data_IF_947238651404
#
_entry.id   IF_947238651404
#
_cell.length_a   1.000
_cell.length_b   1.000
_cell.length_c   1.000
_cell.angle_alpha   90.00
_cell.angle_beta   90.00
_cell.angle_gamma   90.00
#
_symmetry.space_group_name_H-M   'P 1'
#
loop_
_entity.id
_entity.type
_entity.pdbx_description
1 polymer ?
#
# COMPACT_ATOMS: atom_id res chain seq x y z
N UNK A 1 -22.22 -15.59 -5.18
CA UNK A 1 -20.87 -16.19 -4.33
C UNK A 1 -19.99 -16.68 -4.65
N UNK A 2 -19.08 -15.85 -5.29
CA UNK A 2 -17.46 -16.56 -5.37
C UNK A 2 -17.37 -17.32 -4.29
N UNK A 3 -16.21 -18.01 -4.44
CA UNK A 3 -15.61 -18.64 -3.27
C UNK A 3 -14.46 -17.99 -2.47
N UNK A 4 -14.03 -17.58 -1.81
CA UNK A 4 -13.57 -16.54 -1.10
C UNK A 4 -12.34 -17.13 -0.79
N UNK A 5 -12.18 -18.97 -0.54
CA UNK A 5 -11.34 -19.71 0.69
C UNK A 5 -9.45 -18.98 0.07
N UNK A 6 -8.31 -18.77 0.44
CA UNK A 6 -7.59 -18.61 -0.10
C UNK A 6 -6.38 -19.40 0.19
N UNK A 7 -5.61 -19.75 -0.04
CA UNK A 7 -4.33 -20.41 0.12
C UNK A 7 -3.07 -19.19 -0.02
N UNK A 8 -2.41 -19.11 0.27
CA UNK A 8 -1.13 -18.22 0.75
C UNK A 8 0.16 -19.18 1.34
N UNK A 9 1.02 -19.87 0.17
CA UNK A 9 2.05 -20.64 0.55
C UNK A 9 1.61 -21.63 1.59
N UNK A 10 0.72 -22.19 1.55
CA UNK A 10 0.14 -23.63 2.23
C UNK A 10 -0.75 -23.20 3.49
N UNK A 11 -0.73 -21.89 3.55
CA UNK A 11 -2.10 -21.52 4.60
C UNK A 11 -3.25 -21.35 4.32
N UNK A 12 -4.12 -22.14 4.85
CA UNK A 12 -5.14 -21.70 3.86
C UNK A 12 -6.68 -21.13 4.77
N UNK A 13 -7.24 -20.38 5.15
CA UNK A 13 -8.28 -19.61 5.39
C UNK A 13 -9.83 -19.37 4.37
N UNK A 14 -10.64 -19.41 5.39
CA UNK A 14 -11.98 -19.11 4.63
C UNK A 14 -12.53 -17.69 4.16
N UNK A 15 -11.62 -17.13 3.75
CA UNK A 15 -11.66 -15.84 3.05
C UNK A 15 -9.93 -15.08 3.35
N UNK A 16 -9.70 -14.10 2.17
CA UNK A 16 -8.28 -13.21 2.20
C UNK A 16 -7.95 -12.64 3.78
N UNK A 17 -8.59 -12.18 4.27
CA UNK A 17 -8.78 -11.03 5.68
C UNK A 17 -8.34 -11.78 7.02
N UNK A 18 -7.14 -11.09 7.11
CA UNK A 18 -6.23 -11.78 8.43
C UNK A 18 -6.04 -10.63 8.77
N UNK A 19 -5.90 -10.72 10.45
CA UNK A 19 -5.89 -9.37 11.19
C UNK A 19 -4.29 -9.56 11.09
N UNK A 20 -3.39 -8.20 10.81
CA UNK A 20 -1.79 -8.29 10.73
C UNK A 20 -1.50 -8.43 12.21
N UNK A 21 -0.14 -8.59 12.50
CA UNK A 21 0.76 -8.88 13.69
C UNK A 21 0.83 -7.52 14.31
N UNK A 22 -0.26 -7.66 15.28
CA UNK A 22 -0.46 -5.58 15.85
C UNK A 22 -1.01 -5.47 17.37
N UNK A 23 -1.77 -4.49 17.75
CA UNK A 23 -2.71 -4.49 18.97
C UNK A 23 -3.59 -5.14 18.43
N UNK A 24 -4.50 -5.30 17.09
CA UNK A 24 -5.94 -5.90 17.05
C UNK A 24 -5.42 -7.46 17.34
N UNK A 25 -4.10 -7.97 17.79
CA UNK A 25 -4.17 -9.41 17.50
C UNK A 25 -2.99 -9.87 18.49
N UNK A 26 -3.18 -8.74 19.73
CA UNK A 26 -2.23 -9.41 20.55
C UNK A 26 -3.00 -9.98 21.82
N UNK A 27 -3.87 -11.31 21.83
CA UNK A 27 -4.38 -12.05 22.58
C UNK A 27 -5.53 -12.72 22.25
N UNK A 28 -6.00 -13.71 23.01
CA UNK A 28 -6.42 -15.17 22.39
C UNK A 28 -8.22 -14.36 22.35
N UNK A 29 -8.65 -13.35 23.35
CA UNK A 29 -10.06 -12.47 23.18
C UNK A 29 -10.12 -12.17 22.00
N UNK A 30 -9.06 -11.05 21.68
CA UNK A 30 -8.93 -10.44 20.25
C UNK A 30 -9.36 -10.95 19.24
N UNK A 31 -8.24 -12.17 18.78
CA UNK A 31 -8.55 -13.21 17.84
C UNK A 31 -9.89 -13.81 18.04
N UNK A 32 -10.22 -13.92 18.82
CA UNK A 32 -11.40 -15.25 19.05
C UNK A 32 -12.75 -14.06 18.81
N UNK A 33 -13.04 -12.61 19.02
CA UNK A 33 -13.83 -11.97 18.72
C UNK A 33 -13.70 -11.65 16.95
N UNK A 34 -12.34 -11.04 16.59
CA UNK A 34 -12.24 -11.19 15.09
C UNK A 34 -12.72 -12.59 14.39
N UNK A 35 -12.40 -13.62 14.84
CA UNK A 35 -12.97 -14.96 13.98
C UNK A 35 -14.35 -14.84 14.27
N UNK A 36 -15.20 -14.75 15.52
CA UNK A 36 -16.27 -14.63 15.22
C UNK A 36 -17.35 -13.65 14.94
N UNK A 37 -16.19 -12.54 14.20
CA UNK A 37 -17.05 -11.29 13.30
C UNK A 37 -16.97 -11.68 11.88
N UNK A 38 -16.05 -13.04 11.81
CA UNK A 38 -15.91 -13.74 10.24
C UNK A 38 -14.79 -13.32 9.83
N UNK A 39 -13.01 -13.14 10.19
CA UNK A 39 -11.87 -12.39 9.98
C UNK A 39 -11.29 -14.26 9.60
N UNK A 40 -10.89 -14.11 8.21
CA UNK A 40 -10.35 -15.77 7.82
C UNK A 40 -9.24 -15.78 8.20
N UNK A 41 -8.38 -15.21 9.27
CA UNK A 41 -7.14 -15.65 9.60
C UNK A 41 -6.88 -14.40 10.50
N UNK A 42 -6.11 -14.81 11.38
CA UNK A 42 -4.88 -13.74 12.39
C UNK A 42 -3.82 -13.78 12.28
N UNK A 43 -2.76 -13.33 11.99
CA UNK A 43 -1.39 -13.33 12.87
C UNK A 43 -1.52 -12.41 13.63
N UNK A 44 -0.55 -13.76 14.93
CA UNK A 44 -0.07 -13.13 16.26
C UNK A 44 0.62 -12.11 16.32
N UNK A 45 0.31 -11.25 17.50
CA UNK A 45 1.23 -10.42 17.48
C UNK A 45 2.98 -10.98 18.13
N UNK A 46 3.51 -10.59 17.12
CA UNK A 46 5.06 -11.05 17.41
C UNK A 46 5.57 -11.53 18.50
N UNK A 47 6.03 -12.66 18.49
CA UNK A 47 6.81 -13.73 20.10
C UNK A 47 8.42 -13.47 20.05
N UNK A 48 8.68 -13.89 21.36
CA UNK A 48 9.70 -13.83 21.33
C UNK A 48 10.19 -13.62 22.84
N UNK A 49 11.13 -13.34 23.19
CA UNK A 49 11.85 -12.73 24.50
C UNK A 49 11.14 -11.62 24.94
N UNK A 50 10.24 -11.83 26.26
CA UNK A 50 9.90 -10.23 26.44
C UNK A 50 10.25 -9.32 26.95
N UNK A 51 9.31 -8.21 26.35
CA UNK A 51 10.25 -6.52 26.53
C UNK A 51 9.29 -5.84 27.31
N UNK A 52 9.81 -4.63 27.68
CA UNK A 52 9.02 -3.22 28.39
C UNK A 52 8.67 -2.44 27.28
N UNK A 53 7.29 -2.01 27.09
CA UNK A 53 7.29 -1.04 25.76
C UNK A 53 7.28 0.26 26.66
N UNK A 54 7.36 0.75 26.47
CA UNK A 54 6.99 2.96 26.88
C UNK A 54 5.21 2.61 26.61
N UNK A 55 5.61 4.53 27.28
CA UNK A 55 3.76 4.80 27.71
C UNK A 55 3.95 6.10 26.83
N UNK A 56 3.06 6.27 26.26
CA UNK A 56 2.33 7.39 24.88
C UNK A 56 3.69 6.72 23.64
N UNK A 57 2.71 5.62 22.78
CA UNK A 57 3.49 5.39 21.79
C UNK A 57 2.86 5.22 20.40
N UNK A 58 1.54 5.88 20.66
CA UNK A 58 0.91 6.34 19.49
C UNK A 58 0.79 7.39 18.99
N UNK A 59 0.81 7.97 17.90
CA UNK A 59 0.23 9.24 17.51
C UNK A 59 -0.28 8.87 15.77
N UNK A 60 -0.92 9.75 15.92
CA UNK A 60 -2.34 10.01 14.89
C UNK A 60 -1.42 11.78 13.55
N UNK A 61 -1.81 11.35 12.09
CA UNK A 61 -1.74 12.72 11.31
C UNK A 61 -3.23 12.37 11.15
N UNK A 62 -3.64 13.21 11.52
CA UNK A 62 -5.13 14.17 10.25
C UNK A 62 -4.83 15.13 9.25
N UNK A 63 -6.06 14.95 8.17
CA UNK A 63 -6.13 15.73 7.35
C UNK A 63 -7.50 16.48 7.25
N UNK A 64 -7.41 17.83 7.48
CA UNK A 64 -8.73 18.81 7.48
C UNK A 64 -9.50 17.81 8.19
N UNK A 65 -10.75 17.09 8.10
CA UNK A 65 -11.70 17.19 9.33
C UNK A 65 -11.50 15.14 8.98
N UNK A 66 -10.75 14.95 8.62
CA UNK A 66 -10.54 13.07 8.54
C UNK A 66 -9.59 13.08 9.63
N UNK A 67 -9.95 12.27 10.65
CA UNK A 67 -8.64 11.67 11.58
C UNK A 67 -8.43 10.28 11.46
N UNK A 68 -7.00 10.54 11.15
CA UNK A 68 -5.94 9.21 11.72
C UNK A 68 -5.78 8.63 10.07
N UNK A 69 -5.36 9.56 8.80
CA UNK A 69 -5.28 8.96 7.52
C UNK A 69 -3.64 8.78 8.02
N UNK A 70 -3.03 8.92 8.74
CA UNK A 70 -1.65 8.07 9.43
C UNK A 70 -1.89 7.96 10.71
N UNK A 71 -0.81 6.86 11.04
CA UNK A 71 -0.51 6.30 12.50
C UNK A 71 0.74 5.88 12.57
N UNK A 72 1.55 6.89 13.20
CA UNK A 72 2.84 6.48 14.02
C UNK A 72 2.82 5.73 15.23
N UNK A 73 3.82 4.49 15.38
CA UNK A 73 3.77 3.72 16.47
C UNK A 73 5.29 3.43 17.10
N UNK A 74 5.17 3.75 18.78
CA UNK A 74 7.03 3.06 18.62
C UNK A 74 6.87 2.04 19.85
N UNK A 75 5.71 1.20 19.70
CA UNK A 75 5.36 -0.02 20.14
C UNK A 75 5.97 -1.12 19.53
N UNK A 76 6.58 -1.84 20.38
CA UNK A 76 7.39 -3.25 20.10
C UNK A 76 6.71 -4.45 20.15
N UNK A 77 7.68 -5.71 20.05
CA UNK A 77 6.88 -6.86 19.51
C UNK A 77 6.24 -7.20 21.17
N UNK A 78 4.77 -8.34 21.55
CA UNK A 78 4.34 -8.42 22.71
C UNK A 78 5.40 -8.58 24.21
N UNK A 79 4.40 -7.65 25.04
CA UNK A 79 5.08 -7.95 26.09
C UNK A 79 4.65 -8.60 27.02
N UNK A 80 3.35 -9.95 26.66
CA UNK A 80 2.67 -10.68 27.40
C UNK A 80 3.73 -11.52 27.14
N UNK A 81 4.06 -12.76 29.06
CA UNK A 81 4.75 -13.96 28.91
C UNK A 81 4.27 -14.78 27.45
N UNK A 82 5.12 -15.47 27.05
CA UNK A 82 5.30 -16.62 25.76
C UNK A 82 3.75 -17.63 26.67
N UNK A 83 4.23 -18.42 27.46
CA UNK A 83 3.22 -19.31 28.01
C UNK A 83 2.10 -18.99 28.01
N UNK A 84 1.85 -17.59 28.31
CA UNK A 84 0.33 -16.93 27.94
C UNK A 84 -0.10 -16.78 26.53
N UNK A 85 0.75 -16.46 25.63
CA UNK A 85 0.22 -16.78 24.39
C UNK A 85 0.06 -18.15 23.89
N UNK A 86 0.59 -19.10 23.88
CA UNK A 86 0.52 -20.43 23.52
C UNK A 86 -0.56 -21.06 23.59
N UNK A 87 -0.89 -20.85 25.13
CA UNK A 87 -2.10 -21.51 26.01
C UNK A 87 -3.00 -20.91 25.00
N UNK A 88 -3.31 -19.50 24.84
CA UNK A 88 -4.47 -18.49 24.10
C UNK A 88 -4.08 -19.41 22.67
N UNK A 89 -3.20 -19.47 22.19
CA UNK A 89 -3.34 -19.72 20.29
C UNK A 89 -3.90 -21.22 20.32
N UNK A 90 -4.00 -22.07 21.46
CA UNK A 90 -4.17 -23.21 21.25
C UNK A 90 -5.52 -23.35 21.86
N UNK A 91 -6.19 -22.54 22.47
CA UNK A 91 -7.74 -22.25 23.04
C UNK A 91 -8.12 -21.85 21.33
N UNK A 92 -7.66 -20.90 20.88
CA UNK A 92 -8.19 -20.27 19.60
C UNK A 92 -8.31 -21.09 18.65
N UNK A 93 -7.26 -22.01 18.55
CA UNK A 93 -7.32 -23.05 17.14
C UNK A 93 -7.76 -24.43 17.68
N UNK A 94 -8.75 -24.64 19.00
CA UNK A 94 -9.28 -25.74 19.29
C UNK A 94 -11.10 -25.22 19.25
N UNK A 95 -11.29 -23.86 19.28
CA UNK A 95 -12.81 -23.15 19.46
C UNK A 95 -12.83 -23.03 17.60
N UNK A 96 -11.73 -22.37 16.84
CA UNK A 96 -11.62 -22.25 15.32
C UNK A 96 -11.22 -23.30 14.74
N UNK A 97 -11.02 -24.32 13.98
CA UNK A 97 -9.99 -25.12 13.77
C UNK A 97 -10.21 -24.78 11.90
N UNK A 98 -11.08 -24.36 11.42
CA UNK A 98 -10.89 -23.63 9.94
C UNK A 98 -10.53 -22.76 9.81
N UNK A 99 -10.31 -21.47 10.80
CA UNK A 99 -9.20 -20.50 10.83
C UNK A 99 -8.12 -20.39 11.27
N UNK A 100 -6.79 -19.18 10.05
CA UNK A 100 -5.90 -19.55 10.02
C UNK A 100 -5.26 -18.63 11.37
N UNK A 101 -4.21 -19.53 12.09
CA UNK A 101 -3.46 -18.72 13.19
C UNK A 101 -2.26 -19.06 12.32
N UNK A 102 -1.53 -17.28 12.22
CA UNK A 102 -0.21 -17.47 12.34
C UNK A 102 0.99 -16.56 13.39
N UNK A 103 1.62 -17.55 13.74
CA UNK A 103 2.33 -17.33 14.75
C UNK A 103 3.45 -16.44 14.18
N UNK A 104 3.31 -15.08 14.41
CA UNK A 104 4.76 -13.88 13.79
C UNK A 104 5.77 -14.14 14.76
N UNK A 105 6.95 -14.31 14.65
CA UNK A 105 8.48 -14.51 15.45
C UNK A 105 9.52 -13.39 15.24
N UNK A 106 10.35 -13.69 16.54
CA UNK A 106 11.67 -12.68 16.42
C UNK A 106 11.85 -13.27 17.38
N UNK A 107 13.41 -14.26 17.09
CA UNK A 107 14.39 -14.33 18.41
C UNK A 107 15.78 -14.30 17.87
N UNK A 108 16.84 -14.20 18.51
CA UNK A 108 18.09 -13.80 18.29
C UNK A 108 18.93 -15.39 17.56
N UNK A 109 18.72 -16.52 17.97
CA UNK A 109 20.00 -17.17 17.73
C UNK A 109 18.83 -18.34 17.04
N UNK A 110 19.65 -19.02 15.96
CA UNK A 110 19.35 -20.44 15.85
C UNK A 110 18.78 -21.44 16.41
N UNK A 111 18.99 -21.42 17.70
CA UNK A 111 18.47 -22.39 18.57
C UNK A 111 17.30 -21.92 19.49
N UNK A 112 16.89 -20.90 19.54
CA UNK A 112 16.05 -19.92 20.04
C UNK A 112 14.86 -20.29 18.80
N UNK A 113 15.27 -19.99 17.79
CA UNK A 113 14.33 -20.67 16.30
C UNK A 113 13.70 -21.83 16.28
N UNK A 114 14.45 -22.44 16.73
CA UNK A 114 14.13 -24.02 16.31
C UNK A 114 12.75 -24.22 17.54
N UNK A 115 13.40 -23.34 18.88
CA UNK A 115 12.39 -24.11 20.10
C UNK A 115 10.93 -23.06 20.19
N UNK A 116 11.26 -21.96 19.41
CA UNK A 116 9.93 -21.12 19.49
C UNK A 116 8.95 -21.68 17.98
N UNK A 117 9.97 -22.55 17.39
CA UNK A 117 9.15 -22.82 15.87
C UNK A 117 8.23 -24.06 16.72
N UNK A 118 8.62 -25.30 17.42
CA UNK A 118 8.36 -26.41 17.90
C UNK A 118 7.03 -25.96 18.87
N UNK A 119 7.06 -25.19 19.78
CA UNK A 119 6.24 -24.54 20.78
C UNK A 119 5.14 -23.64 20.10
N UNK A 120 5.26 -23.22 18.88
CA UNK A 120 4.39 -22.25 18.18
C UNK A 120 3.33 -23.82 17.72
N UNK A 121 4.52 -24.59 16.72
CA UNK A 121 3.52 -25.92 16.25
C UNK A 121 2.62 -26.72 17.21
N UNK A 122 3.57 -27.02 18.31
CA UNK A 122 2.31 -27.43 19.65
C UNK A 122 1.18 -26.97 20.14
N UNK A 123 1.30 -25.64 19.80
CA UNK A 123 0.71 -24.62 20.18
C UNK A 123 -0.88 -24.75 18.96
N UNK A 124 -0.58 -25.01 18.01
CA UNK A 124 -1.12 -25.21 16.97
C UNK A 124 -1.50 -24.55 15.43
N UNK A 125 -0.42 -24.04 15.67
CA UNK A 125 0.23 -22.62 14.40
C UNK A 125 -0.33 -23.29 13.12
N UNK A 126 -0.76 -22.43 12.30
CA UNK A 126 -1.07 -22.85 11.01
C UNK A 126 0.18 -22.82 9.97
N UNK A 127 0.61 -22.01 10.65
CA UNK A 127 1.56 -21.35 9.76
C UNK A 127 2.92 -20.14 10.36
N UNK A 128 4.00 -19.52 10.38
CA UNK A 128 4.92 -18.64 10.92
C UNK A 128 4.97 -17.42 9.87
N UNK A 129 5.06 -16.10 10.67
CA UNK A 129 5.79 -14.93 10.10
C UNK A 129 6.91 -14.55 10.43
N UNK A 130 7.93 -14.57 10.06
CA UNK A 130 9.30 -13.94 10.29
C UNK A 130 8.96 -12.26 10.71
N UNK A 131 9.01 -11.78 11.59
CA UNK A 131 9.36 -9.89 11.67
C UNK A 131 10.69 -9.29 11.57
N UNK A 132 10.79 -9.28 10.06
CA UNK A 132 12.49 -8.30 9.59
C UNK A 132 12.08 -7.27 9.54
N UNK A 133 10.61 -6.50 9.97
CA UNK A 133 10.39 -5.39 9.46
C UNK A 133 10.40 -4.47 10.20
N UNK A 134 10.10 -4.46 11.27
CA UNK A 134 10.22 -3.29 12.74
C UNK A 134 10.96 -2.51 12.40
N UNK A 135 10.80 -1.66 12.37
CA UNK A 135 11.74 -0.38 12.08
C UNK A 135 12.19 0.28 13.07
N UNK A 136 11.98 0.10 14.53
CA UNK A 136 12.13 1.10 15.95
C UNK A 136 12.13 -0.25 16.48
N UNK A 137 13.28 0.54 17.90
CA UNK A 137 13.59 -0.40 19.10
C UNK A 137 14.55 -1.76 19.32
N UNK A 138 13.70 -2.54 18.18
CA UNK A 138 14.73 -4.08 17.82
C UNK A 138 16.07 -3.64 16.64
N UNK A 139 15.85 -2.56 16.12
CA UNK A 139 16.64 -2.37 15.34
C UNK A 139 17.84 -2.04 15.77
N UNK A 140 18.03 -1.18 16.88
CA UNK A 140 19.09 -1.34 17.76
C UNK A 140 19.59 -2.34 18.65
N UNK A 141 19.31 -3.46 17.88
CA UNK A 141 19.74 -4.81 18.43
C UNK A 141 20.30 -5.70 17.41
N UNK A 142 19.87 -5.31 16.27
CA UNK A 142 20.35 -6.13 15.48
C UNK A 142 19.22 -6.31 14.16
N UNK A 143 18.23 -6.64 14.90
CA UNK A 143 16.76 -7.22 14.90
C UNK A 143 15.68 -6.08 14.07
N UNK A 144 14.77 -7.26 13.59
CA UNK A 144 13.40 -6.57 13.11
C UNK A 144 14.36 -5.94 11.72
N UNK A 145 13.57 -4.69 11.08
CA UNK A 145 14.45 -4.25 10.11
C UNK A 145 15.86 -4.11 9.30
N UNK A 146 16.82 -4.09 10.60
CA UNK A 146 18.01 -4.72 10.59
C UNK A 146 18.17 -5.77 9.60
N UNK A 147 17.73 -6.90 10.07
CA UNK A 147 17.77 -8.08 9.36
C UNK A 147 16.93 -7.96 7.95
N UNK A 148 16.00 -7.46 7.70
CA UNK A 148 15.48 -7.00 6.70
C UNK A 148 15.87 -6.24 5.95
N UNK A 149 16.50 -5.36 6.11
CA UNK A 149 18.17 -4.56 5.00
C UNK A 149 19.05 -5.38 4.73
N UNK A 150 19.26 -6.72 4.94
CA UNK A 150 20.45 -7.09 4.85
C UNK A 150 20.30 -8.31 4.06
N UNK A 151 19.82 -8.38 2.58
CA UNK A 151 19.43 -9.43 2.07
C UNK A 151 20.20 -11.20 2.55
N UNK A 152 21.63 -11.44 2.89
CA UNK A 152 22.30 -12.11 3.05
C UNK A 152 21.86 -12.57 4.99
N UNK A 153 21.76 -11.80 5.63
CA UNK A 153 21.35 -11.67 7.17
C UNK A 153 20.41 -12.71 7.14
N UNK A 154 19.03 -11.78 6.50
CA UNK A 154 17.54 -12.37 5.59
C UNK A 154 17.95 -13.76 5.44
N UNK A 155 18.70 -13.85 4.17
CA UNK A 155 18.09 -15.43 3.85
C UNK A 155 18.79 -16.41 5.33
N UNK A 156 20.09 -16.18 5.60
CA UNK A 156 20.62 -17.07 6.87
C UNK A 156 19.73 -17.55 7.72
N UNK A 157 18.99 -16.31 8.23
CA UNK A 157 17.62 -16.63 9.31
C UNK A 157 16.18 -17.12 9.16
N UNK A 158 16.19 -16.78 8.41
CA UNK A 158 14.73 -17.18 7.01
C UNK A 158 15.36 -18.69 6.92
N UNK A 159 15.75 -19.45 6.61
CA UNK A 159 16.59 -20.89 6.16
C UNK A 159 16.23 -21.51 7.06
N UNK A 160 17.09 -20.84 8.40
CA UNK A 160 16.47 -21.70 9.65
C UNK A 160 15.28 -22.25 10.49
N UNK A 161 14.54 -21.03 9.85
CA UNK A 161 13.03 -21.03 9.75
C UNK A 161 12.33 -21.61 8.82
N UNK A 162 12.66 -22.34 7.54
CA UNK A 162 12.29 -23.04 6.81
C UNK A 162 12.83 -24.38 7.52
N UNK A 163 13.86 -24.09 7.75
CA UNK A 163 14.68 -26.07 7.96
C UNK A 163 14.13 -26.65 9.60
N UNK A 164 13.77 -25.84 10.13
CA UNK A 164 12.84 -26.16 11.30
C UNK A 164 11.11 -26.57 11.12
N UNK A 165 10.64 -25.46 10.60
CA UNK A 165 9.21 -25.30 10.95
C UNK A 165 8.44 -26.81 9.90
N UNK A 166 7.89 -27.54 10.17
CA UNK A 166 6.65 -28.26 9.73
C UNK A 166 5.99 -27.54 9.03
N UNK A 167 5.37 -26.17 9.31
CA UNK A 167 3.92 -25.46 8.81
C UNK A 167 5.38 -24.36 7.52
N UNK A 168 3.91 -23.64 6.75
CA UNK A 168 4.60 -22.37 5.86
C UNK A 168 5.10 -21.78 7.19
N UNK A 169 6.23 -20.91 5.91
CA UNK A 169 6.98 -20.10 6.33
C UNK A 169 6.73 -18.39 5.28
N UNK A 170 6.31 -17.67 6.26
CA UNK A 170 6.59 -16.22 5.71
C UNK A 170 7.66 -15.29 6.11
N UNK A 171 8.26 -14.66 5.19
CA UNK A 171 8.92 -14.03 5.61
C UNK A 171 7.91 -12.15 5.41
N UNK A 172 8.46 -11.32 6.67
CA UNK A 172 7.62 -9.78 6.75
C UNK A 172 8.69 -8.75 6.40
N UNK A 173 8.21 -8.08 4.90
CA UNK A 173 9.85 -7.27 4.71
C UNK A 173 9.60 -5.94 5.18
N UNK A 174 10.56 -5.33 5.50
CA UNK A 174 10.47 -4.36 5.92
C UNK A 174 10.32 -3.20 4.50
N UNK A 175 10.19 -2.14 4.05
CA UNK A 175 9.53 -1.02 3.04
C UNK A 175 10.82 -0.12 3.21
N UNK A 176 11.89 -0.40 4.32
CA UNK A 176 12.72 0.51 4.69
C UNK A 176 13.45 -0.11 3.50
N UNK A 177 14.06 0.32 2.22
CA UNK A 177 14.93 -0.36 1.63
C UNK A 177 15.01 0.56 0.86
N UNK A 178 16.29 0.23 -0.59
CA UNK A 178 15.86 1.19 -1.90
C UNK A 178 15.28 0.31 -3.20
N UNK A 179 15.41 -0.59 -3.14
CA UNK A 179 14.68 -1.77 -3.75
C UNK A 179 14.14 -2.91 -2.61
N UNK A 180 12.84 -3.16 -3.27
CA UNK A 180 12.17 -4.19 -2.91
C UNK A 180 12.59 -5.28 -3.45
N UNK A 181 13.02 -5.91 -4.13
CA UNK A 181 12.91 -6.74 -5.08
C UNK A 181 14.77 -7.54 -4.37
N UNK A 182 15.75 -6.69 -3.74
CA UNK A 182 16.24 -7.39 -2.80
C UNK A 182 15.92 -8.12 -1.96
N UNK A 183 15.52 -8.02 -0.78
CA UNK A 183 14.92 -8.72 0.15
C UNK A 183 13.90 -9.72 -0.39
N UNK A 184 13.25 -9.53 -1.02
CA UNK A 184 11.90 -10.41 -1.72
C UNK A 184 12.73 -11.37 -2.02
N UNK A 185 13.67 -11.46 -3.24
CA UNK A 185 14.88 -12.24 -3.71
C UNK A 185 15.55 -13.14 -2.88
N UNK A 186 15.94 -12.06 -1.20
CA UNK A 186 16.46 -13.43 -0.75
C UNK A 186 15.87 -13.97 0.34
N UNK A 187 13.97 -13.61 0.65
CA UNK A 187 13.29 -14.17 1.23
C UNK A 187 13.12 -15.95 0.49
N UNK A 188 12.88 -15.15 -1.08
CA UNK A 188 12.53 -16.69 -1.92
C UNK A 188 13.79 -17.43 -1.72
N UNK A 189 15.24 -17.13 -1.87
CA UNK A 189 16.52 -18.00 -1.68
C UNK A 189 16.21 -19.31 -0.66
N UNK A 190 15.88 -18.49 0.64
CA UNK A 190 16.06 -18.89 1.62
C UNK A 190 15.09 -20.37 2.04
N UNK A 191 13.84 -20.31 1.04
CA UNK A 191 13.14 -21.44 0.60
C UNK A 191 11.66 -20.94 1.54
N UNK A 192 11.36 -19.78 1.85
CA UNK A 192 10.63 -19.35 2.65
C UNK A 192 8.99 -19.70 1.38
N UNK A 193 7.97 -20.09 2.14
CA UNK A 193 6.59 -19.99 0.99
C UNK A 193 5.73 -19.48 0.51
N UNK A 194 5.98 -17.88 1.18
CA UNK A 194 5.73 -16.51 0.20
C UNK A 194 6.30 -15.63 1.68
N UNK A 195 5.78 -14.52 1.37
CA UNK A 195 6.36 -13.27 1.81
C UNK A 195 5.01 -12.23 2.20
N UNK A 196 4.93 -11.72 3.70
CA UNK A 196 4.14 -10.53 3.59
C UNK A 196 4.80 -9.07 3.65
N UNK A 197 4.32 -8.30 3.22
CA UNK A 197 4.60 -6.99 2.86
C UNK A 197 3.13 -6.05 2.95
N UNK A 198 3.85 -4.61 3.04
CA UNK A 198 4.85 -4.25 3.66
C UNK A 198 4.44 -3.82 5.37
N UNK A 199 5.84 -4.10 6.44
CA UNK A 199 5.37 -3.58 7.62
C UNK A 199 5.44 -2.00 7.04
N UNK A 200 5.59 -1.44 8.54
CA UNK A 200 5.64 0.45 8.85
C UNK A 200 6.73 0.90 8.19
N UNK A 201 6.98 2.09 7.53
CA UNK A 201 7.54 3.10 7.50
C UNK A 201 8.16 3.85 8.33
N UNK A 202 9.67 3.65 8.55
CA UNK A 202 10.24 5.18 9.44
C UNK A 202 9.83 6.31 9.18
N UNK A 203 9.36 6.89 10.31
CA UNK A 203 8.85 8.24 9.77
C UNK A 203 9.06 8.89 11.74
N UNK A 204 9.05 10.56 11.07
CA UNK A 204 8.77 11.03 12.46
C UNK A 204 6.88 12.11 11.79
N UNK A 205 5.69 11.53 12.73
CA UNK A 205 4.80 11.87 12.74
C UNK A 205 4.41 13.26 12.60
N UNK A 206 5.08 14.41 13.53
CA UNK A 206 5.27 15.52 13.99
C UNK A 206 5.98 15.63 15.30
N UNK A 207 5.75 17.14 15.53
CA UNK A 207 6.48 17.72 16.67
C UNK A 207 5.53 18.70 17.19
N UNK A 208 5.98 18.38 18.42
CA UNK A 208 5.30 19.62 19.19
C UNK A 208 5.68 20.85 19.56
N UNK A 209 5.36 22.17 18.94
CA UNK A 209 6.30 22.53 18.78
C UNK A 209 6.33 23.61 19.92
N UNK A 210 5.25 23.70 21.34
CA UNK A 210 5.75 24.23 22.41
C UNK A 210 7.18 23.90 23.36
N UNK A 211 7.26 21.99 23.12
CA UNK A 211 8.08 21.76 23.55
C UNK A 211 9.47 21.28 22.72
N UNK A 212 9.46 21.71 21.18
CA UNK A 212 10.36 20.95 20.62
C UNK A 212 10.88 19.34 20.69
N UNK A 213 9.66 18.45 20.94
CA UNK A 213 10.11 17.07 21.33
C UNK A 213 8.94 16.87 19.89
N UNK A 214 9.82 15.43 19.04
CA UNK A 214 8.75 15.23 18.38
C UNK A 214 7.04 13.84 18.73
N UNK A 215 6.84 13.73 18.22
CA UNK A 215 5.63 12.98 18.55
C UNK A 215 5.52 11.25 17.96
N UNK A 216 5.13 10.37 19.02
CA UNK A 216 4.67 10.28 20.25
C UNK A 216 5.92 10.53 21.24
N UNK A 217 5.46 11.50 22.03
CA UNK A 217 6.12 11.89 23.20
C UNK A 217 5.91 11.05 24.35
N UNK A 218 7.46 10.57 24.89
CA UNK A 218 7.69 9.79 26.20
C UNK A 218 8.56 10.48 26.72
N UNK A 219 7.80 11.36 28.26
CA UNK A 219 8.72 12.35 29.23
C UNK A 219 9.06 13.26 28.40
N UNK A 220 10.05 13.85 28.29
CA UNK A 220 11.12 15.07 27.47
C UNK A 220 12.03 14.46 25.95
N UNK A 221 11.45 12.99 25.76
CA UNK A 221 12.05 12.76 24.55
C UNK A 221 10.90 12.19 23.31
N UNK A 222 12.09 11.41 22.34
CA UNK A 222 10.79 10.72 21.34
C UNK A 222 11.98 10.26 20.40
N UNK A 223 11.30 9.02 19.51
CA UNK A 223 12.29 8.86 18.67
C UNK A 223 11.52 8.34 17.14
N UNK A 224 12.10 7.78 16.22
CA UNK A 224 11.27 7.33 14.98
C UNK A 224 10.29 6.38 15.19
N UNK A 225 9.36 6.44 14.53
CA UNK A 225 8.76 5.02 14.98
C UNK A 225 8.24 4.69 13.28
N UNK A 226 7.18 4.00 13.30
CA UNK A 226 6.37 2.96 12.46
C UNK A 226 4.97 3.96 11.51
N UNK A 227 5.04 4.47 10.62
CA UNK A 227 4.59 4.92 10.08
C UNK A 227 3.75 3.77 9.29
N UNK A 228 1.55 4.09 9.65
CA UNK A 228 1.03 2.68 8.87
C UNK A 228 -0.40 3.85 8.85
N UNK A 229 -1.89 3.26 8.20
CA UNK A 229 -2.79 3.48 7.67
C UNK A 229 -2.89 4.14 6.42
N UNK A 230 -3.85 4.69 6.06
CA UNK A 230 -4.29 4.87 4.80
C UNK A 230 -3.47 5.90 3.71
N UNK A 231 -2.46 6.13 3.99
CA UNK A 231 -1.36 7.13 3.78
C UNK A 231 -0.74 6.08 3.09
N UNK A 232 -0.35 4.85 3.32
CA UNK A 232 0.80 4.15 3.27
C UNK A 232 -0.11 3.25 2.45
N UNK A 233 -0.91 3.39 1.48
CA UNK A 233 -1.61 2.26 0.75
C UNK A 233 -0.69 1.98 -0.69
N UNK A 234 -0.19 3.46 -1.41
CA UNK A 234 0.22 3.60 -2.94
C UNK A 234 1.71 2.95 -2.47
N UNK A 235 1.95 3.08 -1.15
CA UNK A 235 3.34 3.01 -1.32
C UNK A 235 4.05 1.13 -1.19
N UNK A 236 2.73 0.78 -0.60
CA UNK A 236 2.44 -0.46 -0.01
C UNK A 236 2.18 -1.46 -1.64
N UNK A 237 1.14 -0.75 -2.32
CA UNK A 237 0.74 -1.46 -3.54
C UNK A 237 2.02 -1.31 -4.53
N UNK A 238 2.95 -0.65 -4.36
CA UNK A 238 4.31 -0.02 -5.66
C UNK A 238 4.71 -1.87 -5.33
N UNK A 239 5.41 -1.74 -3.88
CA UNK A 239 5.99 -3.19 -3.80
C UNK A 239 5.80 -4.04 -3.97
N UNK A 240 4.05 -4.30 -3.35
CA UNK A 240 3.75 -5.86 -3.76
C UNK A 240 3.64 -5.75 -5.27
N UNK A 241 3.04 -5.12 -6.01
CA UNK A 241 3.37 -5.00 -7.16
C UNK A 241 4.45 -5.52 -8.49
N UNK A 242 5.48 -4.75 -7.52
CA UNK A 242 6.75 -4.79 -8.06
C UNK A 242 7.33 -6.68 -8.16
N UNK A 243 7.38 -6.93 -6.38
CA UNK A 243 7.40 -8.55 -6.33
C UNK A 243 6.77 -9.39 -7.43
N UNK A 244 5.27 -8.80 -7.42
CA UNK A 244 4.55 -10.11 -8.18
C UNK A 244 4.62 -9.94 -9.95
N UNK A 245 5.33 -8.82 -10.33
CA UNK A 245 5.66 -8.51 -11.57
C UNK A 245 7.08 -9.06 -11.75
N UNK A 246 7.97 -9.85 -10.74
CA UNK A 246 9.22 -9.76 -11.22
C UNK A 246 8.98 -11.67 -11.34
N UNK A 247 9.17 -11.68 -12.67
CA UNK A 247 9.12 -13.63 -12.46
C UNK A 247 9.55 -14.40 -12.01
N UNK A 248 11.20 -14.41 -11.38
CA UNK A 248 12.18 -14.91 -10.48
C UNK A 248 11.71 -14.99 -9.49
N UNK A 249 10.15 -14.25 -9.18
CA UNK A 249 9.67 -13.80 -7.20
C UNK A 249 8.66 -15.49 -6.96
N UNK A 250 8.07 -15.76 -7.90
CA UNK A 250 7.35 -16.55 -8.02
C UNK A 250 6.82 -17.36 -6.81
N UNK A 251 6.83 -16.81 -5.50
CA UNK A 251 5.98 -17.06 -3.85
C UNK A 251 4.79 -16.10 -3.90
N UNK A 252 3.80 -16.71 -2.98
CA UNK A 252 2.59 -15.96 -2.67
C UNK A 252 2.98 -14.84 -1.73
N UNK A 253 1.96 -13.76 -2.28
CA UNK A 253 2.49 -12.21 -1.28
C UNK A 253 0.86 -12.12 -0.51
N UNK A 254 1.33 -11.88 1.09
CA UNK A 254 -0.10 -11.40 1.82
C UNK A 254 0.23 -10.08 1.83
N UNK A 255 -0.63 -9.42 1.09
CA UNK A 255 -0.36 -7.58 1.12
C UNK A 255 -1.00 -7.18 2.70
N UNK A 256 -0.06 -6.07 3.01
CA UNK A 256 -0.29 -4.98 4.04
C UNK A 256 -0.36 -3.76 3.87
N UNK A 257 -0.50 -2.77 4.24
CA UNK A 257 -0.58 -1.41 4.08
C UNK A 257 -2.09 -0.82 3.78
N UNK A 258 -2.59 0.02 5.39
CA UNK A 258 -3.58 1.08 4.40
C UNK A 258 -4.92 0.29 3.83
N UNK A 259 -5.46 -0.58 3.84
CA UNK A 259 -6.43 -1.49 3.74
C UNK A 259 -7.25 -1.22 4.29
N UNK A 260 -8.57 -0.50 3.90
CA UNK A 260 -9.62 -0.49 4.97
C UNK A 260 -10.81 -0.76 4.63
N UNK A 261 -11.40 -1.19 3.45
CA UNK A 261 -12.43 -1.44 2.85
C UNK A 261 -12.16 -2.87 1.70
N UNK A 262 -13.49 -3.15 1.22
CA UNK A 262 -13.00 -4.29 0.28
C UNK A 262 -12.67 -4.01 -1.30
N UNK A 263 -12.45 -2.70 -1.35
CA UNK A 263 -12.30 -2.01 -2.72
C UNK A 263 -10.50 -2.30 -2.74
N UNK A 264 -9.94 -1.47 -1.89
CA UNK A 264 -8.28 -1.41 -1.15
C UNK A 264 -8.12 -2.87 -1.35
N UNK A 265 -8.97 -3.98 -0.64
CA UNK A 265 -8.10 -5.56 -0.63
C UNK A 265 -8.46 -5.89 -2.28
N UNK A 266 -9.28 -5.18 -2.99
CA UNK A 266 -9.44 -5.73 -4.22
C UNK A 266 -8.12 -5.28 -4.87
N UNK A 267 -7.94 -4.22 -4.57
CA UNK A 267 -6.74 -3.68 -5.66
C UNK A 267 -5.32 -4.34 -4.98
N UNK A 268 -5.11 -4.85 -4.01
CA UNK A 268 -4.31 -5.41 -3.50
C UNK A 268 -4.14 -6.88 -3.96
N UNK A 269 -5.15 -7.54 -3.94
CA UNK A 269 -5.39 -8.68 -4.81
C UNK A 269 -5.04 -8.95 -5.97
N UNK A 270 -5.61 -8.14 -6.67
CA UNK A 270 -5.11 -7.28 -7.72
C UNK A 270 -3.58 -7.26 -8.68
N UNK A 271 -2.85 -6.83 -7.42
CA UNK A 271 -1.51 -6.75 -7.82
C UNK A 271 -0.91 -7.55 -7.48
N UNK A 272 -1.38 -9.12 -6.84
CA UNK A 272 -0.57 -10.61 -6.63
C UNK A 272 -0.79 -10.56 -5.04
N UNK A 273 -1.60 -10.25 -4.27
CA UNK A 273 -1.58 -10.83 -3.56
C UNK A 273 -2.77 -12.01 -3.45
N UNK A 274 -2.15 -12.91 -2.29
CA UNK A 274 -3.35 -14.46 -2.10
C UNK A 274 -3.80 -14.05 -0.56
N UNK A 275 -3.69 -13.31 0.02
CA UNK A 275 -4.63 -12.31 1.14
C UNK A 275 -3.91 -11.31 1.73
N UNK A 276 -4.42 -10.50 2.52
CA UNK A 276 -4.71 -9.13 3.17
C UNK A 276 -4.78 -9.66 4.20
N UNK A 277 -3.95 -8.06 5.11
CA UNK A 277 -3.77 -8.19 6.52
C UNK A 277 -4.16 -6.41 6.95
N UNK A 278 -4.92 -6.27 7.74
CA UNK A 278 -5.90 -5.01 7.80
C UNK A 278 -5.35 -5.16 9.56
N UNK A 279 -4.52 -3.81 9.89
CA UNK A 279 -4.25 -3.43 11.56
C UNK A 279 -5.50 -1.83 12.04
N UNK A 280 -4.47 -0.81 11.30
CA UNK A 280 -5.09 0.44 11.55
C UNK A 280 -6.47 1.07 11.25
N UNK A 281 -7.39 -0.25 10.48
CA UNK A 281 -8.98 0.27 10.01
C UNK A 281 -9.57 -0.69 11.13
N UNK A 282 -9.14 -1.95 11.77
CA UNK A 282 -9.77 -2.24 13.09
C UNK A 282 -9.41 -1.59 14.11
N UNK A 283 -8.03 -1.14 13.87
CA UNK A 283 -7.85 0.18 15.27
C UNK A 283 -9.32 1.34 15.64
N UNK A 284 -9.35 1.72 14.40
CA UNK A 284 -10.32 2.79 14.01
C UNK A 284 -11.72 2.48 14.07
N UNK A 285 -12.32 1.21 13.52
CA UNK A 285 -13.44 1.02 13.68
C UNK A 285 -14.58 -0.68 13.37
N UNK A 286 -13.14 -1.24 14.45
CA UNK A 286 -13.07 -2.42 14.98
C UNK A 286 -13.57 -3.38 14.15
N UNK A 287 -14.06 -5.05 14.77
CA UNK A 287 -13.59 -6.02 13.89
C UNK A 287 -14.74 -6.59 12.75
N UNK A 288 -16.17 -5.72 13.17
CA UNK A 288 -17.00 -5.99 12.53
C UNK A 288 -16.65 -5.39 10.60
N UNK A 289 -15.93 -4.25 10.41
CA UNK A 289 -15.07 -3.83 9.38
C UNK A 289 -15.54 -4.91 8.23
N UNK A 290 -15.19 -6.31 8.60
CA UNK A 290 -14.51 -7.49 7.54
C UNK A 290 -16.38 -7.43 7.26
N UNK A 291 -16.94 -7.96 7.75
CA UNK A 291 -18.13 -8.34 7.60
C UNK A 291 -19.17 -7.46 5.67
N UNK A 292 -18.71 -6.16 5.63
CA UNK A 292 -18.42 -5.24 4.59
C UNK A 292 -17.70 -5.59 3.70
N UNK A 293 -15.83 -6.04 4.39
CA UNK A 293 -15.15 -5.86 3.50
C UNK A 293 -15.45 -7.59 2.59
N UNK A 294 -16.31 -8.63 3.15
CA UNK A 294 -16.53 -10.07 2.80
C UNK A 294 -17.04 -9.98 1.59
N UNK A 295 -18.43 -9.15 2.21
CA UNK A 295 -20.00 -8.78 1.23
C UNK A 295 -19.06 -8.28 -0.32
N UNK A 296 -18.77 -7.13 -0.04
CA UNK A 296 -18.31 -6.08 -0.97
C UNK A 296 -17.32 -6.90 -2.43
N UNK A 297 -16.47 -7.42 -1.44
CA UNK A 297 -15.03 -8.45 -2.36
C UNK A 297 -16.42 -9.71 -2.97
N UNK A 298 -16.90 -10.43 -2.33
CA UNK A 298 -17.82 -11.28 -3.47
C UNK A 298 -18.58 -10.92 -4.26
N UNK A 299 -19.19 -9.62 -4.05
CA UNK A 299 -20.26 -9.29 -5.13
C UNK A 299 -19.41 -9.18 -5.90
N UNK A 300 -18.30 -7.84 -5.86
CA UNK A 300 -17.52 -7.54 -7.17
C UNK A 300 -17.18 -8.81 -7.63
N UNK A 301 -16.74 -9.73 -7.12
CA UNK A 301 -15.97 -11.24 -7.88
C UNK A 301 -17.40 -11.48 -8.77
N UNK A 302 -18.73 -11.93 -8.24
CA UNK A 302 -19.60 -12.22 -8.85
C UNK A 302 -19.37 -11.17 -10.07
N UNK A 303 -20.12 -10.06 -10.00
CA UNK A 303 -20.64 -9.26 -11.53
C UNK A 303 -19.57 -9.46 -12.45
N UNK A 304 -18.04 -9.51 -11.97
CA UNK A 304 -16.66 -9.66 -13.16
C UNK A 304 -16.90 -10.82 -13.30
N UNK A 305 -17.11 -12.16 -12.84
CA UNK A 305 -17.80 -13.49 -13.42
C UNK A 305 -16.49 -14.47 -13.07
N UNK A 306 -15.85 -13.94 -11.76
CA UNK A 306 -14.98 -14.44 -10.82
C UNK A 306 -15.25 -15.45 -9.96
N UNK A 307 -14.79 -17.19 -10.18
CA UNK A 307 -15.65 -18.03 -9.46
C UNK A 307 -14.81 -18.29 -8.34
N UNK A 308 -13.23 -18.11 -8.21
CA UNK A 308 -12.72 -17.77 -6.96
C UNK A 308 -12.15 -16.93 -7.08
N UNK A 309 -11.89 -16.20 -5.48
CA UNK A 309 -10.99 -14.78 -5.59
C UNK A 309 -9.07 -15.26 -6.08
N UNK A 310 -9.01 -16.50 -6.27
CA UNK A 310 -7.48 -17.10 -6.23
C UNK A 310 -7.59 -17.07 -7.70
N UNK A 311 -8.79 -16.69 -8.54
CA UNK A 311 -8.95 -16.63 -10.48
C UNK A 311 -8.67 -14.90 -10.25
N UNK A 312 -8.75 -13.99 -9.46
CA UNK A 312 -8.46 -12.85 -9.56
C UNK A 312 -6.80 -12.44 -9.33
N UNK A 313 -6.41 -13.37 -8.42
CA UNK A 313 -4.96 -12.71 -7.60
C UNK A 313 -4.05 -11.94 -9.25
N UNK A 314 -3.75 -11.41 -8.89
CA UNK A 314 -2.19 -10.68 -9.93
C UNK A 314 -3.48 -10.18 -11.26
N UNK A 315 -4.18 -9.87 -11.76
CA UNK A 315 -5.09 -10.22 -12.88
C UNK A 315 -4.97 -8.33 -12.93
N UNK A 316 -4.10 -7.64 -12.36
CA UNK A 316 -3.58 -5.88 -12.74
C UNK A 316 -2.08 -6.39 -13.16
N UNK A 317 -1.17 -7.57 -12.96
CA UNK A 317 0.18 -7.58 -12.77
C UNK A 317 0.76 -7.09 -14.33
N UNK A 318 0.10 -7.63 -15.73
CA UNK A 318 0.49 -8.10 -16.68
C UNK A 318 0.50 -6.34 -17.13
N UNK A 319 -0.09 -5.38 -16.71
CA UNK A 319 -0.40 -4.06 -17.10
C UNK A 319 0.26 -3.24 -16.34
N UNK A 320 1.17 -3.26 -15.06
CA UNK A 320 2.35 -2.89 -14.67
C UNK A 320 3.95 -2.90 -15.33
N UNK A 321 3.12 -1.59 -16.63
CA UNK A 321 4.69 -1.45 -17.33
C UNK A 321 5.51 -0.53 -16.72
N UNK A 322 6.84 -1.08 -16.78
CA UNK A 322 7.62 0.52 -16.71
C UNK A 322 7.59 1.90 -17.63
N UNK A 323 7.80 2.75 -17.68
CA UNK A 323 7.52 4.14 -18.01
C UNK A 323 7.63 3.63 -19.54
N UNK A 324 8.57 3.47 -19.96
CA UNK A 324 9.37 3.64 -21.24
C UNK A 324 8.03 2.20 -22.20
N UNK A 325 7.64 1.78 -22.30
CA UNK A 325 6.58 0.32 -22.73
C UNK A 325 5.37 1.31 -23.09
N UNK A 326 5.00 2.46 -22.16
CA UNK A 326 3.51 3.18 -22.58
C UNK A 326 3.47 3.36 -23.58
N UNK A 327 2.11 3.54 -24.21
CA UNK A 327 1.64 4.21 -25.47
C UNK A 327 1.84 5.63 -25.42
N UNK A 328 3.24 6.53 -26.20
CA UNK A 328 3.16 7.56 -26.24
C UNK A 328 1.94 8.26 -27.74
N UNK A 329 1.33 7.13 -28.23
CA UNK A 329 0.23 8.17 -29.29
C UNK A 329 -0.78 8.41 -28.29
N UNK A 330 -1.29 7.24 -27.34
CA UNK A 330 -2.30 7.61 -26.41
C UNK A 330 -2.03 9.27 -25.72
N UNK A 331 -3.51 9.57 -25.99
CA UNK A 331 -3.83 11.21 -25.79
C UNK A 331 -5.54 11.02 -25.14
N UNK A 332 -5.61 12.34 -24.19
CA UNK A 332 -6.74 12.63 -23.63
C UNK A 332 -7.34 14.02 -23.74
N UNK A 333 -8.22 14.55 -23.88
CA UNK A 333 -8.35 16.23 -23.51
C UNK A 333 -9.84 16.04 -22.42
N UNK A 334 -9.50 17.59 -21.61
CA UNK A 334 -10.63 17.44 -20.74
C UNK A 334 -11.86 18.22 -21.14
N UNK A 335 -12.84 17.49 -20.82
CA UNK A 335 -13.90 17.99 -21.44
C UNK A 335 -15.07 18.04 -20.31
N UNK A 336 -15.42 19.63 -20.62
CA UNK A 336 -15.85 20.81 -19.17
C UNK A 336 -17.41 20.17 -19.32
N UNK A 337 -18.12 19.76 -18.70
CA UNK A 337 -19.74 20.10 -18.61
C UNK A 337 -20.05 21.24 -18.19
N UNK A 338 -20.89 21.89 -19.30
CA UNK A 338 -21.61 23.29 -18.93
C UNK A 338 -22.40 23.50 -17.38
N UNK A 339 -23.45 22.11 -17.78
CA UNK A 339 -24.60 22.02 -17.02
C UNK A 339 -24.04 21.21 -15.86
N UNK A 340 -23.20 20.86 -15.19
CA UNK A 340 -22.50 20.40 -14.19
C UNK A 340 -21.84 21.37 -13.30
N UNK A 341 -21.00 22.50 -13.87
CA UNK A 341 -19.91 23.40 -13.83
C UNK A 341 -20.89 24.44 -12.72
N UNK A 342 -19.89 24.40 -11.85
CA UNK A 342 -20.40 25.71 -10.85
C UNK A 342 -20.03 27.14 -10.53
N UNK A 343 -19.02 27.18 -11.63
CA UNK A 343 -18.54 28.74 -11.66
C UNK A 343 -17.05 28.29 -10.49
N UNK A 344 -16.41 27.65 -9.91
CA UNK A 344 -15.74 27.84 -8.66
C UNK A 344 -14.04 27.89 -9.42
N UNK A 345 -13.71 27.75 -10.89
CA UNK A 345 -12.44 27.77 -11.04
C UNK A 345 -11.58 27.49 -10.88
N UNK A 346 -11.63 26.48 -10.32
CA UNK A 346 -10.56 25.69 -9.30
C UNK A 346 -9.46 24.46 -10.91
N UNK A 347 -10.07 23.95 -11.77
CA UNK A 347 -9.52 23.81 -13.12
C UNK A 347 -8.78 24.62 -13.61
N UNK A 348 -9.37 26.20 -13.98
CA UNK A 348 -8.42 26.93 -14.08
C UNK A 348 -7.10 27.67 -13.45
N UNK A 349 -7.18 27.73 -11.87
CA UNK A 349 -6.49 27.51 -11.04
C UNK A 349 -5.57 26.02 -11.26
N UNK A 350 -5.32 25.26 -11.20
CA UNK A 350 -4.59 24.00 -11.21
C UNK A 350 -4.37 23.65 -12.73
N UNK A 351 -4.72 24.17 -13.94
CA UNK A 351 -4.18 24.31 -15.06
C UNK A 351 -2.95 25.52 -15.23
N UNK A 352 -3.50 26.50 -14.89
CA UNK A 352 -2.44 28.06 -15.26
C UNK A 352 -1.31 28.01 -14.30
N UNK A 353 -1.51 27.36 -12.70
CA UNK A 353 -0.31 27.02 -11.97
C UNK A 353 0.51 26.50 -11.67
N UNK A 354 0.18 24.69 -11.86
CA UNK A 354 0.24 23.89 -11.79
C UNK A 354 0.47 22.51 -12.85
N UNK A 355 0.01 23.37 -14.16
CA UNK A 355 0.20 22.36 -15.23
C UNK A 355 0.85 23.14 -16.62
N UNK A 356 -0.10 23.10 -17.57
CA UNK A 356 0.03 23.90 -19.05
C UNK A 356 -1.00 25.13 -19.71
N UNK A 357 -1.04 25.80 -18.59
CA UNK A 357 -2.57 26.90 -19.01
C UNK A 357 -2.86 27.00 -20.31
N UNK A 358 -4.00 25.40 -20.25
CA UNK A 358 -4.55 26.15 -21.40
C UNK A 358 -6.19 25.46 -21.23
N UNK A 359 -6.56 25.91 -19.78
CA UNK A 359 -7.78 26.72 -19.52
C UNK A 359 -8.33 27.80 -19.09
N UNK A 360 -9.08 28.62 -19.76
CA UNK A 360 -9.61 29.60 -19.77
C UNK A 360 -10.86 30.23 -19.59
N UNK A 361 -11.79 31.11 -18.80
CA UNK A 361 -12.72 31.95 -18.79
C UNK A 361 -12.99 32.66 -19.53
N UNK A 362 -14.32 32.63 -20.80
CA UNK A 362 -14.28 33.44 -21.94
C UNK A 362 -14.97 35.54 -21.08
N UNK A 363 -14.93 36.04 -21.60
CA UNK A 363 -14.66 37.65 -21.40
C UNK A 363 -14.09 38.11 -20.86
N UNK A 364 -12.81 37.53 -20.45
CA UNK A 364 -11.25 38.66 -20.17
C UNK A 364 -10.31 38.62 -21.82
N UNK A 365 -10.08 39.99 -21.67
CA UNK A 365 -9.51 40.44 -22.77
C UNK A 365 -7.75 40.12 -22.65
N UNK A 366 -7.14 40.11 -23.04
CA UNK A 366 -5.69 39.95 -23.33
C UNK A 366 -5.06 40.75 -22.22
N UNK A 367 -5.91 42.11 -22.20
CA UNK A 367 -4.71 43.11 -21.50
C UNK A 367 -5.54 42.75 -19.44
N UNK A 368 -6.49 42.45 -20.08
CA UNK A 368 -7.21 42.66 -18.28
C UNK A 368 -5.97 40.81 -17.66
N UNK A 369 -6.28 40.29 -18.88
CA UNK A 369 -5.15 38.25 -18.47
C UNK A 369 -3.89 39.23 -18.47
N UNK A 370 -3.36 40.02 -19.07
CA UNK A 370 -1.63 40.26 -18.67
C UNK A 370 -2.01 40.90 -17.39
N UNK A 371 -2.60 42.18 -17.09
CA UNK A 371 -3.21 42.91 -15.80
C UNK A 371 -2.95 41.74 -14.76
N UNK A 372 -3.85 41.10 -14.61
CA UNK A 372 -3.39 39.67 -13.83
C UNK A 372 -2.25 38.72 -13.73
N UNK A 373 -1.38 39.23 -14.37
CA UNK A 373 -0.23 38.78 -14.91
C UNK A 373 0.08 37.09 -15.29
N UNK A 374 -0.73 36.86 -15.94
CA UNK A 374 -0.82 35.70 -17.16
C UNK A 374 0.34 36.17 -18.19
N UNK A 375 1.57 35.74 -18.45
CA UNK A 375 2.28 35.69 -19.33
C UNK A 375 2.01 34.39 -20.77
N UNK A 376 1.46 34.08 -20.63
CA UNK A 376 0.65 32.44 -21.57
C UNK A 376 -0.72 33.17 -21.88
N UNK A 377 -1.04 33.79 -22.79
CA UNK A 377 -2.16 34.15 -24.01
C UNK A 377 -2.74 33.30 -24.55
N UNK A 378 -3.82 32.91 -24.84
CA UNK A 378 -5.03 31.97 -25.68
C UNK A 378 -4.49 32.93 -26.87
N UNK A 379 -4.18 31.67 -27.61
CA UNK A 379 -4.08 32.32 -29.59
C UNK A 379 -5.14 33.17 -29.98
N UNK A 380 -6.49 32.15 -29.74
CA UNK A 380 -7.46 32.83 -29.63
C UNK A 380 -8.80 33.32 -28.82
N UNK A 381 -9.59 33.83 -29.48
CA UNK A 381 -10.53 34.69 -28.08
C UNK A 381 -11.21 33.57 -27.57
N UNK A 382 -11.39 33.31 -26.42
CA UNK A 382 -11.74 32.39 -25.24
C UNK A 382 -13.25 32.76 -25.70
N UNK A 383 -13.84 31.61 -25.82
CA UNK A 383 -15.57 31.63 -25.78
C UNK A 383 -15.97 31.87 -24.77
N UNK A 384 -17.05 32.55 -24.70
CA UNK A 384 -17.95 32.44 -23.44
C UNK A 384 -18.95 31.47 -23.39
N UNK A 385 -18.81 30.47 -22.76
CA UNK A 385 -19.69 29.48 -22.33
C UNK A 385 -20.97 29.76 -21.30
N UNK A 386 -21.96 29.33 -21.67
CA UNK A 386 -23.17 29.07 -20.75
C UNK A 386 -23.38 28.13 -19.82
N UNK A 387 -23.13 28.23 -18.71
CA UNK A 387 -23.72 26.85 -18.08
C UNK A 387 -24.85 27.10 -17.55
N UNK A 388 -25.96 26.08 -17.13
CA UNK A 388 -26.72 25.79 -16.18
C UNK A 388 -26.91 27.05 -14.88
N UNK A 389 -25.88 27.11 -14.28
CA UNK A 389 -25.30 27.41 -12.60
C UNK A 389 -24.87 28.61 -13.10
N UNK A 390 -23.86 28.73 -14.07
CA UNK A 390 -23.20 30.06 -14.18
C UNK A 390 -22.81 30.40 -15.57
N UNK A 391 -22.64 31.85 -15.97
CA UNK A 391 -21.47 32.60 -17.47
C UNK A 391 -19.91 32.31 -17.00
N UNK A 392 -19.82 31.60 -16.19
CA UNK A 392 -18.35 31.32 -15.86
C UNK A 392 -17.50 29.99 -16.03
N UNK A 393 -18.81 29.39 -17.34
CA UNK A 393 -17.99 28.36 -17.11
C UNK A 393 -16.50 27.98 -17.80
N UNK A 394 -15.45 27.80 -17.94
CA UNK A 394 -14.02 27.73 -18.31
C UNK A 394 -13.96 27.03 -19.46
N UNK A 395 -13.58 27.06 -20.46
CA UNK A 395 -13.27 26.58 -21.74
C UNK A 395 -11.69 25.90 -21.84
N UNK A 396 -11.67 25.00 -22.51
CA UNK A 396 -10.56 24.17 -22.67
C UNK A 396 -9.82 24.47 -23.99
N UNK A 397 -8.62 24.81 -23.74
CA UNK A 397 -8.13 24.73 -25.95
C UNK A 397 -7.69 23.81 -25.49
N UNK A 398 -8.12 22.76 -26.78
CA UNK A 398 -7.58 21.27 -26.96
C UNK A 398 -6.37 21.15 -27.37
N UNK A 399 -6.21 21.93 -28.27
CA UNK A 399 -4.55 21.87 -29.17
C UNK A 399 -3.29 21.86 -28.05
N UNK A 400 -3.68 22.54 -27.10
CA UNK A 400 -2.77 22.95 -25.56
C UNK A 400 -2.71 22.26 -24.83
N UNK A 401 -4.05 21.35 -24.76
CA UNK A 401 -4.50 20.18 -23.58
C UNK A 401 -3.58 19.44 -23.77
N UNK A 402 -2.72 19.11 -22.66
CA UNK A 402 -1.82 17.90 -22.49
C UNK A 402 -2.72 16.60 -21.86
N UNK A 403 -3.61 16.82 -21.56
CA UNK A 403 -4.25 15.43 -20.98
C UNK A 403 -3.77 15.16 -19.54
N UNK A 404 -3.23 15.93 -19.06
CA UNK A 404 -2.66 15.70 -17.39
C UNK A 404 -3.52 15.28 -16.18
N UNK A 405 -5.04 15.06 -16.72
CA UNK A 405 -6.13 14.56 -15.48
C UNK A 405 -6.14 15.84 -14.69
N UNK A 406 -4.96 16.95 -14.08
CA UNK A 406 -4.99 17.89 -12.91
C UNK A 406 -6.87 18.26 -12.40
N UNK A 407 -6.94 18.93 -13.87
CA UNK A 407 -8.34 19.82 -13.46
C UNK A 407 -9.45 18.86 -12.80
N UNK A 408 -9.51 17.58 -13.77
CA UNK A 408 -10.27 16.58 -13.42
C UNK A 408 -10.22 16.09 -12.08
N UNK A 409 -9.07 15.91 -11.65
CA UNK A 409 -9.02 15.11 -9.90
C UNK A 409 -9.38 16.78 -9.16
N UNK A 410 -8.80 17.56 -9.10
CA UNK A 410 -9.27 19.26 -8.16
C UNK A 410 -10.61 19.32 -8.44
N UNK A 411 -11.65 19.11 -9.51
CA UNK A 411 -12.78 19.23 -9.16
C UNK A 411 -13.58 18.76 -8.34
N UNK A 412 -14.67 19.79 -7.51
CA UNK A 412 -15.17 19.42 -6.51
C UNK A 412 -16.87 18.85 -7.06
N UNK A 413 -17.11 18.56 -8.64
CA UNK A 413 -18.27 18.09 -8.71
C UNK A 413 -18.45 17.24 -9.93
N UNK A 414 -18.43 15.70 -8.80
CA UNK A 414 -18.65 14.43 -9.69
C UNK A 414 -19.07 14.72 -11.39
N UNK A 415 -18.19 14.30 -12.03
CA UNK A 415 -18.16 14.18 -13.53
C UNK A 415 -18.66 15.53 -14.18
N UNK A 416 -17.96 16.89 -13.23
CA UNK A 416 -18.37 17.54 -14.22
C UNK A 416 -17.16 17.97 -15.36
N UNK A 417 -16.13 17.18 -15.19
CA UNK A 417 -15.03 17.21 -16.10
C UNK A 417 -14.98 15.32 -16.44
N UNK A 418 -14.64 15.77 -17.55
CA UNK A 418 -14.49 14.09 -18.85
C UNK A 418 -13.05 14.14 -19.13
N UNK A 419 -12.47 13.33 -19.25
CA UNK A 419 -10.87 12.82 -19.95
C UNK A 419 -11.29 12.05 -21.03
N UNK A 420 -11.33 12.75 -22.25
CA UNK A 420 -11.99 12.20 -23.81
C UNK A 420 -10.67 11.30 -24.49
N UNK A 421 -10.89 10.14 -24.84
CA UNK A 421 -9.58 9.93 -25.96
C UNK A 421 -9.23 10.63 -26.93
N UNK A 422 -8.44 11.49 -27.28
CA UNK A 422 -7.89 11.56 -28.52
C UNK A 422 -6.82 11.12 -29.27
N UNK A 423 -6.47 9.82 -29.38
CA UNK A 423 -5.38 9.13 -29.65
C UNK A 423 -4.48 10.35 -31.08
N UNK A 424 -2.89 10.40 -30.71
CA UNK A 424 -2.25 11.65 -31.82
C UNK A 424 -2.55 10.34 -32.98
N UNK A 425 -1.91 8.90 -33.18
CA UNK A 425 -2.17 7.89 -33.97
C UNK A 425 -3.29 6.25 -33.56
N UNK A 426 -3.29 6.16 -34.48
CA UNK A 426 -3.84 4.48 -34.15
C UNK A 426 -3.18 3.38 -34.31
N UNK A 427 -1.63 3.48 -34.31
CA UNK A 427 -0.83 2.34 -33.53
C UNK A 427 0.18 2.91 -32.08
N UNK A 428 0.29 1.85 -31.66
CA UNK A 428 1.27 2.06 -30.74
C UNK A 428 2.69 1.90 -30.42
N UNK A 429 3.10 3.73 -30.18
CA UNK A 429 4.25 3.62 -29.72
C UNK A 429 5.08 3.90 -29.06
N UNK A 430 5.92 3.18 -28.41
CA UNK A 430 6.34 3.12 -27.05
C UNK A 430 7.65 4.01 -27.07
N UNK A 431 8.43 4.95 -25.84
CA UNK A 431 9.33 5.02 -25.66
C UNK A 431 10.65 4.35 -26.40
N UNK A 432 10.94 2.73 -25.94
CA UNK A 432 11.72 1.90 -26.56
C UNK A 432 11.72 2.06 -28.03
N UNK A 433 10.60 1.82 -28.66
CA UNK A 433 10.39 1.39 -30.22
C UNK A 433 11.39 2.79 -30.82
N UNK A 434 10.69 4.52 -30.02
CA UNK A 434 11.37 5.68 -30.23
C UNK A 434 13.19 5.25 -30.26
N UNK A 435 13.46 4.57 -29.26
CA UNK A 435 14.97 4.57 -28.91
C UNK A 435 15.51 3.50 -29.92
N UNK A 436 14.99 2.66 -29.86
CA UNK A 436 15.49 1.62 -31.53
C UNK A 436 15.43 2.28 -32.66
N UNK A 437 14.62 2.90 -33.05
CA UNK A 437 14.38 3.52 -33.93
C UNK A 437 15.45 4.82 -34.10
N UNK A 438 16.25 5.44 -33.11
CA UNK A 438 17.23 6.36 -32.96
C UNK A 438 16.48 7.77 -32.89
N UNK A 439 15.50 8.11 -32.61
CA UNK A 439 14.89 9.46 -32.94
C UNK A 439 15.08 10.17 -31.92
N UNK A 440 15.47 9.71 -30.57
CA UNK A 440 15.41 10.24 -29.08
C UNK A 440 17.11 10.62 -28.67
N UNK A 441 18.13 10.10 -29.15
CA UNK A 441 18.89 9.90 -28.79
C UNK A 441 19.81 11.06 -28.42
N UNK A 442 20.16 10.78 -27.05
CA UNK A 442 21.22 11.89 -26.46
C UNK A 442 22.64 11.75 -27.05
N UNK A 443 22.93 12.70 -27.60
CA UNK A 443 24.17 12.82 -28.23
C UNK A 443 25.70 12.28 -27.42
N UNK A 444 26.20 11.24 -27.63
CA UNK A 444 27.36 10.90 -26.84
C UNK A 444 26.98 10.24 -25.26
N UNK A 445 25.81 10.44 -24.87
CA UNK A 445 25.63 9.41 -23.62
C UNK A 445 26.38 9.55 -22.30
N UNK A 446 26.27 8.92 -21.60
CA UNK A 446 27.17 8.74 -20.31
C UNK A 446 28.51 9.21 -20.55
N UNK A 447 28.76 8.30 -22.07
CA UNK A 447 30.48 8.58 -22.15
C UNK A 447 30.86 9.60 -22.57
N UNK A 448 29.97 11.05 -22.75
CA UNK A 448 30.19 12.48 -23.17
C UNK A 448 29.62 12.98 -21.60
N UNK A 449 29.60 12.63 -20.29
CA UNK A 449 30.11 13.31 -18.99
C UNK A 449 31.35 12.74 -18.26
N UNK A 450 32.35 12.98 -19.24
CA UNK A 450 33.79 12.26 -18.98
C UNK A 450 34.15 11.61 -17.54
N UNK A 451 33.45 10.64 -17.03
CA UNK A 451 33.60 9.66 -15.73
C UNK A 451 32.83 8.65 -16.47
N UNK A 452 33.96 7.89 -16.88
CA UNK A 452 34.31 6.19 -17.30
C UNK A 452 35.22 5.64 -16.02
#
# INVERSE_FOLDING_TARGET
MADLTVNCGGIISPNPFWLASAPPANSGDQVSRAFDAGWGGAVWKTLGNPIVNVSSRFWAMNHGRERMIGLNNIELITDRPLEVNLREIREVKRRFPKHAVITSLMVETKAEWKEIIERCEDAGSDGHELNFGCPHGMCERGMGSAVGQEPDVLTEIASWAVEFASKPVLVKLTPNVGDILEPGMAARKSGAHGVSLINTIKSIIGVDLDLLVPNPRVGNASTNGGYCGPAVKPIAQHMVAQLAREQAFGIPISGIGGISNWRDAAEFIALGCSSVQVCTAVMHHGYRIVEDMIEGLSDYLDEHGYASVMDFVGRAVPQYKEWGELDLNYHRLAKINPDKCIGCRVCVTACMDGAHQCIFVGGQTDAEMTAAGYTHLPEHPVPVIQGAHTDRVPWVFNDECVGCNLCQLVCPVPDCIEMVEVRKAPEMVTWQDRMAAGTDKVPGGLAASGRA
#
